data_IF_259070489523
#
_entry.id   IF_259070489523
#
_cell.length_a   1.000
_cell.length_b   1.000
_cell.length_c   1.000
_cell.angle_alpha   90.00
_cell.angle_beta   90.00
_cell.angle_gamma   90.00
#
_symmetry.space_group_name_H-M   'P 1'
#
loop_
_entity.id
_entity.type
_entity.pdbx_description
1 polymer ?
#
# COMPACT_ATOMS: atom_id res chain seq x y z
N UNK A 1 51.53 -10.48 -23.63
CA UNK A 1 52.03 -9.04 -23.88
C UNK A 1 51.36 -8.26 -25.20
N UNK A 2 50.39 -7.69 -24.66
CA UNK A 2 49.60 -6.94 -26.05
C UNK A 2 49.41 -5.54 -24.84
N UNK A 3 48.75 -4.33 -25.93
CA UNK A 3 49.36 -3.41 -25.45
C UNK A 3 47.98 -2.26 -25.24
N UNK A 4 47.86 -1.05 -23.98
CA UNK A 4 47.07 -0.47 -23.82
C UNK A 4 46.27 0.32 -25.01
N UNK A 5 45.17 0.44 -24.58
CA UNK A 5 44.00 1.33 -25.45
C UNK A 5 43.82 2.28 -24.25
N UNK A 6 44.12 3.67 -25.32
CA UNK A 6 43.95 4.99 -24.40
C UNK A 6 42.18 5.15 -24.96
N UNK A 7 42.08 5.59 -23.84
CA UNK A 7 40.79 7.42 -23.94
C UNK A 7 39.83 6.99 -25.01
N UNK A 8 38.86 7.34 -24.75
CA UNK A 8 37.81 8.19 -25.20
C UNK A 8 36.69 8.13 -24.22
N UNK A 9 36.54 9.52 -23.56
CA UNK A 9 35.33 10.01 -22.56
C UNK A 9 34.58 10.82 -23.31
N UNK A 10 33.36 10.42 -24.09
CA UNK A 10 32.54 10.90 -25.52
C UNK A 10 31.82 12.19 -23.86
N UNK A 11 32.02 12.94 -23.53
CA UNK A 11 31.68 13.63 -23.01
C UNK A 11 30.46 14.23 -23.76
N UNK A 12 29.27 13.92 -23.93
CA UNK A 12 27.76 14.23 -24.40
C UNK A 12 27.70 15.25 -23.65
N UNK A 13 27.96 16.81 -23.88
CA UNK A 13 27.72 18.10 -24.17
C UNK A 13 26.32 18.79 -24.83
N UNK A 14 25.29 18.06 -23.69
CA UNK A 14 24.09 19.14 -24.91
C UNK A 14 24.08 20.29 -23.87
N UNK A 15 24.34 21.43 -23.99
CA UNK A 15 24.33 22.85 -23.04
C UNK A 15 22.32 23.07 -23.14
N UNK A 16 22.71 23.01 -21.64
CA UNK A 16 21.05 23.56 -21.15
C UNK A 16 20.61 24.60 -21.80
N UNK A 17 19.49 25.04 -22.19
CA UNK A 17 18.41 26.20 -22.91
C UNK A 17 16.89 26.18 -22.56
N UNK A 18 16.67 27.06 -21.55
CA UNK A 18 15.83 27.22 -21.40
C UNK A 18 14.64 26.56 -20.58
N UNK A 19 14.55 26.51 -19.29
CA UNK A 19 13.50 26.37 -18.48
C UNK A 19 13.56 26.99 -17.13
N UNK A 20 13.42 28.65 -16.75
CA UNK A 20 13.49 28.92 -15.65
C UNK A 20 11.84 29.25 -15.58
N UNK A 21 11.44 28.01 -14.75
CA UNK A 21 10.29 28.31 -14.03
C UNK A 21 8.89 27.10 -13.69
N UNK A 22 9.78 25.62 -14.08
CA UNK A 22 9.08 24.72 -13.62
C UNK A 22 9.23 24.77 -11.61
N UNK A 23 8.72 25.72 -10.85
CA UNK A 23 8.71 25.17 -9.50
C UNK A 23 8.74 23.81 -9.37
N UNK A 24 9.44 23.26 -8.89
CA UNK A 24 9.82 22.00 -8.33
C UNK A 24 9.00 21.25 -8.33
N UNK A 25 7.57 20.38 -8.81
CA UNK A 25 6.35 20.49 -8.40
C UNK A 25 6.61 18.57 -8.28
N UNK A 26 6.75 18.52 -6.81
CA UNK A 26 6.92 17.49 -6.36
C UNK A 26 5.89 16.16 -6.00
N UNK A 27 5.93 15.23 -6.46
CA UNK A 27 4.69 14.21 -5.87
C UNK A 27 3.94 14.30 -4.87
N UNK A 28 2.84 14.88 -4.35
CA UNK A 28 2.21 14.78 -3.16
C UNK A 28 2.43 13.60 -1.93
N UNK A 29 2.68 12.17 -2.67
CA UNK A 29 3.04 10.97 -2.38
C UNK A 29 4.10 10.45 -1.79
N UNK A 30 5.30 10.47 -2.81
CA UNK A 30 6.51 10.00 -2.56
C UNK A 30 7.60 11.39 -2.75
N UNK A 31 7.04 12.02 -3.19
CA UNK A 31 8.43 13.42 -3.35
C UNK A 31 9.20 13.57 -4.57
N UNK A 32 9.08 12.95 -5.84
CA UNK A 32 9.15 12.27 -6.77
C UNK A 32 9.05 13.33 -7.71
N UNK A 33 9.96 14.23 -8.61
CA UNK A 33 9.87 15.04 -9.69
C UNK A 33 8.86 14.49 -10.55
N UNK A 34 7.88 15.90 -10.72
CA UNK A 34 6.89 15.78 -11.87
C UNK A 34 7.26 16.29 -13.10
N UNK A 35 8.47 16.68 -13.68
CA UNK A 35 8.93 17.16 -14.64
C UNK A 35 9.05 16.20 -15.76
N UNK A 36 8.18 17.43 -16.94
CA UNK A 36 7.25 16.25 -17.90
C UNK A 36 6.10 15.54 -17.58
N UNK A 37 5.25 16.10 -16.60
CA UNK A 37 4.00 15.59 -16.31
C UNK A 37 2.95 17.47 -16.81
N UNK A 38 1.73 16.97 -16.66
CA UNK A 38 1.01 18.00 -16.99
C UNK A 38 1.19 19.01 -15.64
N UNK A 39 1.03 20.18 -16.10
CA UNK A 39 1.06 21.36 -15.26
C UNK A 39 0.16 21.37 -13.84
N UNK A 40 -1.07 20.91 -14.04
CA UNK A 40 -2.09 20.20 -12.73
C UNK A 40 -2.17 18.94 -12.20
N UNK A 41 -0.53 17.93 -12.42
CA UNK A 41 -0.31 16.88 -12.08
C UNK A 41 -0.20 17.01 -10.46
N UNK A 42 -0.57 16.13 -9.43
CA UNK A 42 -0.32 16.40 -8.18
C UNK A 42 0.49 14.80 -8.06
N UNK A 43 0.70 14.03 -8.93
CA UNK A 43 1.38 12.87 -8.40
C UNK A 43 2.03 12.31 -9.57
N UNK A 44 2.87 11.57 -9.58
CA UNK A 44 4.09 10.92 -10.94
C UNK A 44 3.64 9.72 -11.21
N UNK A 45 2.65 9.15 -10.68
CA UNK A 45 1.89 7.91 -11.56
C UNK A 45 0.89 7.82 -10.68
N UNK A 46 -0.44 6.73 -11.71
CA UNK A 46 -1.25 6.23 -11.41
C UNK A 46 -1.31 5.57 -9.83
N UNK A 47 -0.08 4.69 -9.82
CA UNK A 47 -0.35 4.11 -8.45
C UNK A 47 0.31 5.20 -6.96
N UNK A 48 1.01 6.29 -7.35
CA UNK A 48 0.93 6.95 -6.03
C UNK A 48 -0.92 8.20 -6.22
N UNK A 49 -1.61 8.28 -7.06
CA UNK A 49 -2.89 9.01 -6.94
C UNK A 49 -3.74 7.55 -6.47
N UNK A 50 -3.66 6.78 -6.71
CA UNK A 50 -4.57 5.30 -6.21
C UNK A 50 -4.11 5.42 -4.81
N UNK A 51 -2.94 5.31 -3.87
CA UNK A 51 -3.02 4.91 -3.10
C UNK A 51 -2.41 6.41 -1.97
N UNK A 52 -3.04 7.76 -2.72
CA UNK A 52 -2.59 8.97 -1.87
C UNK A 52 -4.36 9.02 -1.71
N UNK A 53 -5.10 8.73 -2.49
CA UNK A 53 -6.67 8.19 -2.63
C UNK A 53 -7.22 7.37 -1.93
N UNK A 54 -6.54 6.37 -1.28
CA UNK A 54 -6.50 5.49 -0.40
C UNK A 54 -6.87 5.63 0.77
N UNK A 55 -5.33 6.33 1.17
CA UNK A 55 -4.92 7.42 2.59
C UNK A 55 -5.79 8.10 2.75
N UNK A 56 -6.14 9.20 1.94
CA UNK A 56 -7.58 10.22 1.95
C UNK A 56 -8.55 9.63 2.24
N UNK A 57 -9.00 8.39 1.51
CA UNK A 57 -10.22 7.98 1.69
C UNK A 57 -10.57 7.04 2.73
N UNK A 58 -10.03 6.87 4.03
CA UNK A 58 -9.65 5.83 5.14
C UNK A 58 -9.89 4.44 4.46
N UNK A 59 -9.46 4.10 2.97
CA UNK A 59 -9.43 2.81 2.23
C UNK A 59 -8.14 1.85 2.34
N UNK A 60 -7.64 2.31 3.23
CA UNK A 60 -6.41 1.32 3.54
C UNK A 60 -7.44 1.08 5.87
N UNK A 61 -8.21 -0.17 4.95
CA UNK A 61 -8.77 -0.73 6.43
C UNK A 61 -7.06 -0.91 7.40
N UNK A 62 -6.68 0.10 8.03
CA UNK A 62 -5.91 -0.73 8.75
C UNK A 62 -6.61 -1.62 9.38
N UNK A 63 -6.20 -2.86 9.38
CA UNK A 63 -6.83 -3.72 10.30
C UNK A 63 -6.76 -3.75 11.13
N UNK A 64 -8.56 -3.14 11.94
CA UNK A 64 -8.37 -2.59 12.79
C UNK A 64 -7.62 -2.90 13.82
N UNK A 65 -6.90 -2.24 14.74
CA UNK A 65 -5.95 -3.19 15.48
C UNK A 65 -6.48 -3.53 16.64
N UNK A 66 -7.98 -3.68 16.68
CA UNK A 66 -8.50 -3.93 17.61
C UNK A 66 -9.21 -5.08 17.34
N UNK A 67 -9.04 -5.83 16.02
CA UNK A 67 -9.53 -7.01 15.69
C UNK A 67 -8.70 -8.31 15.80
N UNK A 68 -9.16 -9.03 17.17
CA UNK A 68 -7.91 -10.18 17.37
C UNK A 68 -7.89 -11.54 16.33
N UNK A 69 -8.77 -11.08 15.33
CA UNK A 69 -8.60 -12.06 14.05
C UNK A 69 -8.72 -11.56 12.82
N UNK A 70 -8.32 -12.06 11.97
CA UNK A 70 -7.36 -10.94 10.87
C UNK A 70 -9.22 -11.47 9.94
N UNK A 71 -9.10 -10.76 8.87
CA UNK A 71 -10.53 -10.79 8.01
C UNK A 71 -11.07 -11.90 7.04
N UNK A 72 -9.53 -12.89 6.77
CA UNK A 72 -10.30 -14.11 6.30
C UNK A 72 -10.39 -15.03 7.62
N UNK A 73 -10.21 -15.14 8.06
CA UNK A 73 -10.84 -16.01 9.22
C UNK A 73 -12.30 -15.24 9.54
N UNK A 74 -12.32 -13.78 10.55
CA UNK A 74 -13.80 -13.33 10.16
C UNK A 74 -14.63 -13.68 9.66
N UNK A 75 -14.42 -13.82 8.04
CA UNK A 75 -15.27 -13.96 7.09
C UNK A 75 -15.92 -15.57 7.26
N UNK A 76 -14.67 -16.01 7.84
CA UNK A 76 -14.74 -18.14 7.83
C UNK A 76 -15.76 -18.10 8.75
N UNK A 77 -15.19 -17.69 9.96
CA UNK A 77 -16.63 -17.61 11.19
C UNK A 77 -17.96 -17.51 10.74
N UNK A 78 -17.98 -16.46 9.99
CA UNK A 78 -19.69 -15.25 9.62
C UNK A 78 -20.54 -16.89 8.95
N UNK A 79 -19.16 -17.53 7.91
CA UNK A 79 -19.64 -18.38 6.88
C UNK A 79 -20.40 -19.89 7.35
N UNK A 80 -19.59 -19.85 8.39
CA UNK A 80 -19.83 -21.27 9.59
C UNK A 80 -21.10 -20.85 10.70
N UNK A 81 -21.35 -19.63 10.19
CA UNK A 81 -22.77 -19.15 11.55
C UNK A 81 -22.29 -18.98 12.72
N UNK A 82 -20.94 -19.10 12.88
CA UNK A 82 -20.16 -19.02 14.48
C UNK A 82 -20.19 -17.11 14.83
N UNK A 83 -20.35 -16.66 13.73
CA UNK A 83 -20.49 -15.04 13.79
C UNK A 83 -21.42 -14.40 13.44
N UNK A 84 -22.48 -13.18 14.31
CA UNK A 84 -23.13 -12.69 13.26
C UNK A 84 -23.02 -11.58 11.97
N UNK A 85 -22.87 -11.19 11.01
CA UNK A 85 -22.64 -10.48 10.43
C UNK A 85 -22.86 -9.09 10.82
N UNK A 86 -23.65 -8.84 11.67
CA UNK A 86 -23.89 -7.31 12.41
C UNK A 86 -22.66 -6.93 13.55
N UNK A 87 -22.34 -8.13 14.03
CA UNK A 87 -21.41 -8.06 15.14
C UNK A 87 -19.99 -8.21 14.45
N UNK A 88 -19.46 -7.88 13.21
CA UNK A 88 -17.82 -8.11 12.70
C UNK A 88 -16.87 -7.43 13.08
N UNK A 89 -17.74 -5.71 13.89
CA UNK A 89 -16.73 -4.83 14.11
C UNK A 89 -16.71 -5.06 15.41
N UNK A 90 -17.81 -5.83 16.24
CA UNK A 90 -17.28 -6.17 18.07
C UNK A 90 -16.31 -7.11 18.56
N UNK A 91 -15.17 -6.82 19.03
CA UNK A 91 -14.12 -7.09 19.31
C UNK A 91 -14.60 -8.13 20.56
N UNK A 92 -15.37 -7.84 21.23
CA UNK A 92 -15.99 -8.89 22.04
C UNK A 92 -16.81 -10.04 21.50
N UNK A 93 -17.40 -9.69 20.59
CA UNK A 93 -17.86 -10.96 19.98
C UNK A 93 -17.26 -11.93 18.93
N UNK A 94 -16.03 -11.20 18.68
CA UNK A 94 -14.92 -11.53 17.52
C UNK A 94 -14.17 -12.60 18.52
N UNK A 95 -13.75 -12.56 19.96
CA UNK A 95 -12.96 -13.21 20.82
C UNK A 95 -13.98 -14.33 21.22
N UNK A 96 -15.45 -14.34 21.36
CA UNK A 96 -16.20 -15.54 21.79
C UNK A 96 -16.23 -16.59 20.65
N UNK A 97 -16.18 -15.93 19.71
CA UNK A 97 -16.75 -16.51 18.27
C UNK A 97 -15.33 -17.31 17.86
N UNK A 98 -14.20 -17.10 17.79
CA UNK A 98 -12.78 -17.70 18.28
C UNK A 98 -12.38 -18.58 19.23
N UNK A 99 -12.89 -17.98 20.09
CA UNK A 99 -12.76 -19.43 21.57
C UNK A 99 -13.79 -20.86 21.48
N UNK A 100 -14.74 -20.26 20.70
CA UNK A 100 -15.50 -21.63 20.74
C UNK A 100 -15.50 -22.61 19.37
N UNK A 101 -14.95 -21.82 18.38
CA UNK A 101 -14.20 -22.34 17.63
C UNK A 101 -12.91 -23.46 18.18
N UNK A 102 -12.30 -22.70 18.55
CA UNK A 102 -10.84 -23.72 19.33
C UNK A 102 -11.41 -24.76 20.24
N UNK A 103 -12.11 -24.39 20.66
CA UNK A 103 -12.89 -25.73 21.97
C UNK A 103 -13.35 -26.20 20.65
N UNK A 104 -14.26 -26.12 20.19
CA UNK A 104 -14.66 -26.91 19.29
C UNK A 104 -13.51 -28.14 18.36
N UNK A 105 -12.56 -27.52 17.64
CA UNK A 105 -11.70 -28.29 17.32
C UNK A 105 -10.40 -28.69 18.35
N UNK A 106 -10.69 -28.24 19.51
CA UNK A 106 -9.74 -29.11 20.55
C UNK A 106 -10.62 -30.86 20.85
N UNK A 107 -11.82 -30.37 20.98
CA UNK A 107 -12.67 -31.89 21.39
C UNK A 107 -12.65 -32.36 19.92
N UNK A 108 -12.80 -32.31 18.88
CA UNK A 108 -13.21 -32.98 17.56
C UNK A 108 -11.60 -34.06 17.48
N UNK A 109 -10.57 -33.07 17.97
CA UNK A 109 -8.75 -33.98 17.89
C UNK A 109 -8.61 -34.17 18.99
N UNK A 110 -9.16 -34.48 20.05
CA UNK A 110 -8.79 -35.15 21.46
C UNK A 110 -9.42 -36.48 21.25
#
# INVERSE_FOLDING_TARGET
>A
MTPAYRSAAVIFGRLDGDAMGAADRMCQRCGNSLAGKRADARFCCAGCRVNSHRDEVGRVDAITALAVIDRPMRTALIEAGALNPQHEHDAEKLREAFALMCHQFAKKHA
#
